data_IF_155288788001
#
_entry.id   IF_155288788001
#
_cell.length_a   1.000
_cell.length_b   1.000
_cell.length_c   1.000
_cell.angle_alpha   90.00
_cell.angle_beta   90.00
_cell.angle_gamma   90.00
#
_symmetry.space_group_name_H-M   'P 1'
#
loop_
_entity.id
_entity.type
_entity.pdbx_description
1 polymer ?
#
# COMPACT_ATOMS: atom_id res chain seq x y z
N UNK A 1 -13.51 -27.60 -30.23
CA UNK A 1 -13.78 -26.56 -30.39
C UNK A 1 -14.47 -25.48 -31.51
N UNK A 2 -14.83 -24.35 -30.92
CA UNK A 2 -15.32 -23.66 -31.68
C UNK A 2 -14.92 -22.71 -32.54
N UNK A 3 -15.67 -21.56 -33.44
CA UNK A 3 -14.55 -20.62 -33.83
C UNK A 3 -14.63 -19.28 -33.01
N UNK A 4 -15.57 -19.24 -31.97
CA UNK A 4 -16.08 -18.26 -30.95
C UNK A 4 -14.95 -18.63 -29.89
N UNK A 5 -14.56 -19.87 -29.79
CA UNK A 5 -13.42 -20.43 -28.62
C UNK A 5 -12.39 -20.44 -28.86
N UNK A 6 -11.29 -20.50 -30.35
CA UNK A 6 -10.27 -20.03 -30.69
C UNK A 6 -10.17 -18.49 -31.07
N UNK A 7 -11.31 -18.04 -31.24
CA UNK A 7 -10.93 -16.73 -31.55
C UNK A 7 -10.97 -15.95 -30.10
N UNK A 8 -11.28 -16.31 -29.03
CA UNK A 8 -11.23 -16.01 -27.41
C UNK A 8 -9.54 -16.29 -26.86
N UNK A 9 -9.36 -17.58 -27.15
CA UNK A 9 -7.92 -17.85 -26.90
C UNK A 9 -6.86 -17.41 -27.80
N UNK A 10 -7.21 -16.79 -28.94
CA UNK A 10 -5.81 -15.95 -30.03
C UNK A 10 -6.02 -14.69 -28.94
N UNK A 11 -7.33 -13.82 -28.12
CA UNK A 11 -7.49 -12.77 -27.90
C UNK A 11 -6.17 -12.83 -26.84
N UNK A 12 -6.41 -13.54 -26.30
CA UNK A 12 -5.86 -14.04 -24.68
C UNK A 12 -4.42 -14.07 -25.09
N UNK A 13 -4.03 -14.76 -25.97
CA UNK A 13 -2.56 -15.18 -26.29
C UNK A 13 -1.71 -13.38 -26.78
N UNK A 14 -2.21 -12.90 -27.74
CA UNK A 14 -2.30 -11.60 -27.95
C UNK A 14 -1.98 -10.95 -26.68
N UNK A 15 -2.95 -10.60 -25.77
CA UNK A 15 -3.24 -9.91 -24.78
C UNK A 15 -1.36 -10.07 -23.85
N UNK A 16 -1.46 -11.39 -23.51
CA UNK A 16 -0.08 -11.84 -22.91
C UNK A 16 1.27 -11.61 -23.83
N UNK A 17 1.13 -11.46 -25.11
CA UNK A 17 1.98 -11.36 -25.26
C UNK A 17 2.59 -9.98 -25.48
N UNK A 18 1.66 -8.99 -25.45
CA UNK A 18 1.49 -7.52 -25.44
C UNK A 18 2.44 -6.93 -23.54
N UNK A 19 1.91 -8.15 -22.72
CA UNK A 19 2.34 -7.66 -21.33
C UNK A 19 3.44 -8.12 -21.43
N UNK A 20 3.99 -9.38 -21.67
CA UNK A 20 5.35 -9.12 -22.35
C UNK A 20 6.34 -8.79 -22.47
N UNK A 21 6.39 -8.04 -23.77
CA UNK A 21 6.74 -6.79 -23.86
C UNK A 21 6.78 -5.53 -23.24
N UNK A 22 5.79 -5.88 -22.53
CA UNK A 22 6.23 -4.68 -21.51
C UNK A 22 6.66 -4.68 -19.96
N UNK A 23 7.43 -6.14 -20.33
CA UNK A 23 8.22 -6.47 -19.39
C UNK A 23 7.49 -7.24 -18.04
N UNK A 24 6.26 -8.02 -18.49
CA UNK A 24 5.52 -8.91 -17.72
C UNK A 24 4.62 -7.96 -16.41
N UNK A 25 4.09 -8.92 -15.62
CA UNK A 25 3.64 -8.16 -14.43
C UNK A 25 4.64 -8.13 -13.57
N UNK A 26 4.49 -7.30 -12.59
CA UNK A 26 5.52 -7.00 -11.51
C UNK A 26 4.82 -6.56 -10.28
N UNK A 27 5.08 -6.87 -8.90
CA UNK A 27 4.55 -6.61 -7.78
C UNK A 27 5.53 -5.62 -6.99
N UNK A 28 4.73 -4.65 -6.33
CA UNK A 28 5.23 -3.46 -4.90
C UNK A 28 4.75 -4.31 -3.99
N UNK A 29 5.60 -4.37 -2.97
CA UNK A 29 5.01 -4.19 -1.76
C UNK A 29 5.46 -2.90 -0.82
N UNK A 30 4.10 -2.24 -0.43
CA UNK A 30 4.07 -1.13 0.48
C UNK A 30 3.27 -0.76 1.04
N UNK A 31 4.03 -0.32 2.35
CA UNK A 31 2.70 0.15 3.53
C UNK A 31 1.27 1.14 3.11
N UNK A 32 -0.05 0.38 3.59
CA UNK A 32 -1.06 0.12 3.07
C UNK A 32 -1.37 1.28 3.83
N UNK A 33 -2.61 2.12 3.93
CA UNK A 33 -3.63 3.37 4.25
C UNK A 33 -4.23 2.63 5.54
N UNK A 34 -3.67 1.17 5.66
CA UNK A 34 -4.65 0.60 6.99
C UNK A 34 -3.17 -0.19 7.51
N UNK A 35 -3.37 -0.35 9.64
CA UNK A 35 -2.46 -0.40 10.47
C UNK A 35 -2.69 -1.89 9.94
N UNK A 36 -1.12 -2.25 9.96
CA UNK A 36 -1.07 -4.05 9.71
C UNK A 36 -1.13 -4.76 8.86
N UNK A 37 -1.63 -3.90 7.42
CA UNK A 37 -1.53 -4.32 5.99
C UNK A 37 -0.65 -3.36 5.04
N UNK A 38 0.18 -4.78 4.58
CA UNK A 38 0.31 -4.00 2.95
C UNK A 38 -0.01 -3.74 1.69
N UNK A 39 0.19 -3.11 0.86
CA UNK A 39 -0.36 -2.98 -0.18
C UNK A 39 0.47 -3.97 -1.47
N UNK A 40 0.05 -5.03 -1.92
CA UNK A 40 0.64 -6.12 -3.02
C UNK A 40 0.07 -5.26 -4.29
N UNK A 41 0.77 -4.14 -5.33
CA UNK A 41 0.42 -3.45 -5.96
C UNK A 41 1.09 -3.92 -6.95
N UNK A 42 0.04 -4.79 -8.10
CA UNK A 42 0.42 -5.39 -9.55
C UNK A 42 0.88 -4.44 -10.34
N UNK A 43 1.68 -4.18 -11.43
CA UNK A 43 1.34 -3.68 -12.21
C UNK A 43 2.09 -4.38 -13.59
N UNK A 44 1.39 -3.85 -15.18
CA UNK A 44 2.00 -4.13 -16.00
C UNK A 44 2.57 -3.20 -16.88
N UNK A 45 3.92 -2.85 -16.94
CA UNK A 45 4.82 -2.18 -17.11
C UNK A 45 4.79 -0.88 -15.47
N UNK A 46 4.49 0.57 -16.18
CA UNK A 46 4.33 1.05 -15.47
C UNK A 46 3.10 1.36 -14.67
N UNK A 47 2.05 0.98 -15.50
CA UNK A 47 0.50 0.93 -14.78
C UNK A 47 0.14 -0.04 -13.84
N UNK A 48 -0.23 0.78 -12.25
CA UNK A 48 -0.97 -0.12 -11.56
C UNK A 48 -2.77 -0.74 -12.28
N UNK A 49 -2.58 -2.04 -12.33
CA UNK A 49 -3.81 -2.89 -12.38
C UNK A 49 -4.31 -3.09 -11.43
N UNK A 50 -3.93 -3.65 -10.13
CA UNK A 50 -4.80 -4.03 -9.04
C UNK A 50 -3.54 -3.55 -7.65
N UNK A 51 -4.85 -3.68 -6.98
CA UNK A 51 -3.83 -3.28 -5.47
C UNK A 51 -4.54 -4.26 -4.25
N UNK A 52 -3.77 -5.22 -3.42
CA UNK A 52 -4.72 -5.93 -2.71
C UNK A 52 -4.05 -6.20 -1.33
N UNK A 53 -5.04 -5.99 -0.19
CA UNK A 53 -4.78 -5.90 1.33
C UNK A 53 -4.54 -6.93 1.45
N UNK A 54 -3.12 -7.01 2.17
CA UNK A 54 -2.63 -8.64 2.85
C UNK A 54 -1.78 -8.38 4.46
N UNK A 55 -2.42 -9.01 4.89
CA UNK A 55 -2.20 -8.74 6.85
C UNK A 55 -0.60 -9.05 6.50
N UNK A 56 -0.13 -7.79 7.58
CA UNK A 56 1.49 -8.18 7.93
C UNK A 56 1.60 -8.72 8.78
N UNK A 57 2.58 -10.07 8.59
CA UNK A 57 3.28 -11.08 9.48
C UNK A 57 3.57 -10.38 11.28
N UNK A 58 4.11 -9.45 10.94
CA UNK A 58 4.85 -8.56 12.36
C UNK A 58 3.23 -7.24 11.85
N UNK A 59 2.63 -6.77 12.05
CA UNK A 59 1.48 -5.20 12.01
C UNK A 59 2.70 -4.14 12.69
N UNK A 60 2.78 -3.58 11.76
CA UNK A 60 3.33 -1.70 11.97
C UNK A 60 2.06 -0.59 12.27
N UNK A 61 2.50 -0.21 12.85
CA UNK A 61 1.33 1.46 13.13
C UNK A 61 0.61 0.78 14.24
N UNK A 62 1.44 -0.10 15.68
CA UNK A 62 0.09 -0.60 16.46
C UNK A 62 1.23 -0.27 17.34
N UNK A 63 0.79 -0.15 18.69
CA UNK A 63 1.57 -0.11 20.09
C UNK A 63 2.43 -0.36 20.35
N UNK A 64 2.72 -1.52 20.42
CA UNK A 64 3.99 -2.16 20.26
C UNK A 64 5.06 -1.48 18.89
N UNK A 65 4.59 -1.74 17.68
CA UNK A 65 5.24 -1.24 16.50
C UNK A 65 5.17 -0.48 15.66
N UNK A 66 5.00 0.73 16.59
CA UNK A 66 4.57 2.13 15.88
C UNK A 66 5.73 2.67 14.61
N UNK A 67 5.08 2.99 13.65
CA UNK A 67 5.33 4.10 12.42
C UNK A 67 6.52 5.21 13.39
N UNK A 68 7.84 4.91 12.55
CA UNK A 68 8.52 6.27 12.80
C UNK A 68 8.01 7.50 11.65
N UNK A 69 7.43 8.26 12.80
CA UNK A 69 7.54 9.90 12.47
C UNK A 69 8.15 11.19 11.86
N UNK A 70 8.03 11.05 9.92
CA UNK A 70 8.81 12.43 10.08
C UNK A 70 7.31 13.56 9.21
N UNK A 71 8.15 14.54 9.65
CA UNK A 71 7.26 15.96 8.81
C UNK A 71 6.53 15.36 7.26
N UNK A 72 5.65 15.86 7.00
CA UNK A 72 4.80 15.40 5.89
C UNK A 72 4.25 14.10 6.00
N UNK A 73 4.53 12.96 6.70
CA UNK A 73 3.94 12.01 6.28
C UNK A 73 2.79 11.85 6.29
N UNK A 74 2.00 11.10 5.69
CA UNK A 74 0.18 10.83 5.72
C UNK A 74 0.50 9.91 6.87
N UNK A 75 -0.69 10.18 8.21
CA UNK A 75 -1.18 10.04 9.02
C UNK A 75 -2.18 8.78 8.82
N UNK A 76 -2.48 7.61 9.63
CA UNK A 76 -3.48 6.56 9.35
C UNK A 76 -4.34 6.98 10.72
N UNK A 77 -5.31 7.60 10.99
CA UNK A 77 -6.32 7.64 12.12
C UNK A 77 -5.70 6.37 12.89
N UNK A 78 -5.82 6.36 14.65
CA UNK A 78 -5.78 5.12 15.45
C UNK A 78 -4.43 4.47 15.53
N UNK A 79 -3.42 4.93 14.13
CA UNK A 79 -2.17 4.61 14.63
C UNK A 79 -1.30 5.17 15.43
N UNK A 80 0.13 4.51 15.44
CA UNK A 80 0.72 5.13 16.61
C UNK A 80 2.16 5.06 15.91
N UNK A 81 2.93 6.21 16.54
CA UNK A 81 3.50 6.76 16.04
C UNK A 81 5.37 6.74 16.84
N UNK A 82 5.82 6.94 16.65
CA UNK A 82 7.15 7.50 16.83
C UNK A 82 8.56 8.50 17.06
N UNK A 83 8.58 9.85 17.77
CA UNK A 83 9.31 10.90 17.12
C UNK A 83 10.29 11.22 18.18
N UNK A 84 11.32 11.34 18.11
CA UNK A 84 12.69 11.53 19.30
C UNK A 84 12.47 11.22 20.30
N UNK A 85 11.68 9.68 20.47
CA UNK A 85 11.71 8.80 21.79
C UNK A 85 10.57 8.82 22.26
N UNK A 86 9.69 9.79 21.83
CA UNK A 86 8.30 10.15 22.38
C UNK A 86 7.61 8.81 21.46
N UNK A 87 6.49 9.13 22.08
CA UNK A 87 5.64 7.49 21.52
C UNK A 87 4.20 8.77 21.53
N UNK A 88 3.38 8.37 20.13
CA UNK A 88 2.09 9.21 19.76
C UNK A 88 1.23 8.47 19.18
N UNK A 89 0.01 9.21 19.46
CA UNK A 89 -1.15 7.89 18.43
C UNK A 89 -2.23 9.41 17.54
N UNK A 90 -2.10 9.07 16.17
CA UNK A 90 -2.96 9.73 15.50
C UNK A 90 -4.38 9.66 15.44
N UNK A 91 -4.97 11.12 15.82
CA UNK A 91 -6.50 11.46 16.53
C UNK A 91 -7.14 11.93 15.46
N UNK A 92 -6.42 12.34 14.45
CA UNK A 92 -7.09 12.76 12.68
C UNK A 92 -5.99 12.16 12.00
N UNK A 93 -6.67 12.34 10.35
CA UNK A 93 -6.04 12.20 8.98
C UNK A 93 -5.17 13.74 9.07
N UNK A 94 -4.35 13.33 7.97
CA UNK A 94 -3.20 14.69 7.60
C UNK A 94 -2.49 14.29 7.53
N UNK A 95 -1.67 15.04 6.97
CA UNK A 95 0.21 14.77 6.90
C UNK A 95 0.72 16.37 7.28
N UNK A 96 0.89 16.41 8.65
CA UNK A 96 1.38 17.83 9.24
C UNK A 96 3.20 17.66 9.27
N UNK A 97 3.67 18.54 9.23
CA UNK A 97 4.90 18.78 9.31
C UNK A 97 5.34 18.84 10.13
N UNK A 98 4.66 19.49 11.63
CA UNK A 98 5.23 19.45 12.54
C UNK A 98 4.31 18.61 13.59
N UNK A 99 4.29 18.31 15.04
CA UNK A 99 3.61 17.12 15.66
C UNK A 99 2.75 18.74 16.43
N UNK A 100 1.23 18.47 16.34
CA UNK A 100 0.27 19.58 16.95
C UNK A 100 -0.89 18.50 17.61
N UNK A 101 -1.10 18.53 18.76
CA UNK A 101 -2.07 18.17 19.53
C UNK A 101 -3.83 17.55 18.63
N UNK A 102 -3.74 18.52 17.69
CA UNK A 102 -5.22 18.23 16.27
C UNK A 102 -4.79 16.82 15.84
N UNK A 103 -3.55 16.40 15.69
CA UNK A 103 -3.09 15.41 14.64
C UNK A 103 -2.42 14.20 15.67
N UNK A 104 -1.51 14.53 16.55
CA UNK A 104 -1.14 13.55 17.04
C UNK A 104 -0.43 13.73 18.67
N UNK A 105 -1.30 13.15 19.50
CA UNK A 105 -1.38 13.17 20.86
C UNK A 105 -0.50 11.87 21.54
N UNK A 106 0.26 12.79 22.22
CA UNK A 106 1.26 11.64 23.39
C UNK A 106 0.80 11.07 24.10
N UNK A 107 1.30 9.40 24.65
CA UNK A 107 0.72 8.75 25.60
C UNK A 107 1.48 8.12 26.13
#
# INVERSE_FOLDING_TARGET
>A
MTRAEAKAIRRKVVQGEQVEKLGGITERIEQSDKIGYDWHNYYVGDKLVKSEYVEQDNPVGTQDNPFEWSPGMRLIPNGYYTYNGKRYVAVAEGTPDTITEEYLVEF
#
